data_IF_661274809234
#
_entry.id   IF_661274809234
#
_cell.length_a   1.000
_cell.length_b   1.000
_cell.length_c   1.000
_cell.angle_alpha   90.00
_cell.angle_beta   90.00
_cell.angle_gamma   90.00
#
_symmetry.space_group_name_H-M   'P 1'
#
loop_
_entity.id
_entity.type
_entity.pdbx_description
1 polymer ?
#
# COMPACT_ATOMS: atom_id res chain seq x y z
N UNK A 1 23.49 20.67 -11.49
CA UNK A 1 22.86 19.86 -11.66
C UNK A 1 22.19 19.36 -10.27
N UNK A 2 20.96 20.31 -9.13
CA UNK A 2 20.73 19.58 -8.09
C UNK A 2 20.00 18.35 -7.98
N UNK A 3 20.53 17.87 -7.40
CA UNK A 3 20.23 16.09 -6.58
C UNK A 3 18.28 16.30 -5.44
N UNK A 4 17.47 15.69 -6.27
CA UNK A 4 16.02 15.55 -5.90
C UNK A 4 15.93 14.85 -4.81
N UNK A 5 15.30 15.45 -3.34
CA UNK A 5 15.36 14.33 -2.52
C UNK A 5 13.98 14.09 -2.04
N UNK A 6 13.60 13.07 -1.47
CA UNK A 6 12.20 12.23 -0.79
C UNK A 6 12.29 13.68 0.89
N UNK A 7 11.07 14.47 0.61
CA UNK A 7 11.08 15.33 2.47
C UNK A 7 9.49 14.90 2.35
N UNK A 8 9.09 14.66 3.41
CA UNK A 8 7.42 15.34 4.16
C UNK A 8 7.23 16.73 4.31
N UNK A 9 6.11 16.96 3.90
CA UNK A 9 6.01 18.32 4.20
C UNK A 9 4.71 18.88 5.24
N UNK A 10 5.34 18.87 6.19
CA UNK A 10 4.65 19.31 7.25
C UNK A 10 3.52 20.46 7.86
N UNK A 11 3.66 21.06 6.85
CA UNK A 11 2.13 21.55 6.41
C UNK A 11 0.69 21.04 5.60
N UNK A 12 1.51 20.19 4.70
CA UNK A 12 0.25 19.80 4.41
C UNK A 12 0.39 18.40 4.16
N UNK A 13 1.41 17.70 5.68
CA UNK A 13 0.90 16.47 5.81
C UNK A 13 1.40 15.75 4.77
N UNK A 14 1.91 16.21 3.88
CA UNK A 14 2.14 14.94 2.99
C UNK A 14 3.62 14.16 2.57
N UNK A 15 4.25 13.77 1.40
CA UNK A 15 5.17 13.22 1.02
C UNK A 15 5.15 14.51 -0.22
N UNK A 16 6.57 14.67 -0.06
CA UNK A 16 7.02 15.63 -1.38
C UNK A 16 8.12 15.53 -2.11
N UNK A 17 8.52 15.51 -3.18
CA UNK A 17 9.60 15.53 -3.95
C UNK A 17 10.39 17.06 -3.73
N UNK A 18 11.61 17.41 -3.14
CA UNK A 18 11.92 18.80 -2.78
C UNK A 18 13.47 18.75 -3.64
N UNK A 19 13.67 19.34 -3.77
CA UNK A 19 14.83 20.27 -4.76
C UNK A 19 16.22 21.33 -4.32
N UNK A 20 17.54 20.63 -3.63
CA UNK A 20 17.69 21.95 -3.43
C UNK A 20 18.17 22.53 -4.45
N UNK A 21 18.17 23.91 -4.40
CA UNK A 21 18.44 24.97 -5.27
C UNK A 21 19.36 26.08 -4.57
N UNK A 22 20.50 26.01 -4.63
CA UNK A 22 21.40 27.14 -4.45
C UNK A 22 21.58 28.17 -5.17
N UNK A 23 20.20 29.62 -4.62
CA UNK A 23 20.43 30.44 -4.52
C UNK A 23 21.42 31.37 -3.72
N UNK A 24 22.10 32.07 -4.25
CA UNK A 24 23.38 33.12 -3.56
C UNK A 24 22.39 34.72 -3.74
N UNK A 25 21.52 34.02 -2.44
CA UNK A 25 21.50 35.62 -2.10
C UNK A 25 21.52 36.30 -0.53
N UNK A 26 22.15 37.10 -0.05
CA UNK A 26 22.13 37.47 1.27
C UNK A 26 21.27 37.66 2.00
N UNK A 27 20.96 36.56 2.86
CA UNK A 27 19.78 36.46 3.84
C UNK A 27 19.58 34.97 4.51
N UNK A 28 20.07 34.76 5.13
CA UNK A 28 20.16 33.40 6.10
C UNK A 28 18.86 33.02 6.17
N UNK A 29 17.19 33.73 6.68
CA UNK A 29 16.25 33.81 7.22
C UNK A 29 15.68 33.05 6.03
N UNK A 30 15.58 33.23 4.86
CA UNK A 30 14.88 32.11 3.90
C UNK A 30 15.27 30.60 3.72
N UNK A 31 16.48 30.57 3.69
CA UNK A 31 17.06 29.05 4.06
C UNK A 31 16.44 28.12 4.97
N UNK A 32 16.74 29.00 6.26
CA UNK A 32 16.12 28.52 7.38
C UNK A 32 14.61 27.83 7.34
N UNK A 33 13.98 28.71 6.60
CA UNK A 33 12.53 28.58 6.91
C UNK A 33 11.80 27.82 5.66
N UNK A 34 12.58 27.48 4.47
CA UNK A 34 12.61 26.18 3.41
C UNK A 34 13.07 25.07 4.52
N UNK A 35 13.59 25.06 5.26
CA UNK A 35 14.58 23.72 5.89
C UNK A 35 13.61 23.34 7.10
N UNK A 36 13.30 24.52 7.72
CA UNK A 36 11.71 23.84 8.66
C UNK A 36 10.59 23.05 7.92
N UNK A 37 10.24 23.66 6.64
CA UNK A 37 8.80 23.32 6.18
C UNK A 37 9.48 21.62 5.48
N UNK A 38 10.57 21.36 5.02
CA UNK A 38 10.63 20.51 4.22
C UNK A 38 11.79 19.01 4.94
N UNK A 39 11.79 18.62 6.18
CA UNK A 39 12.49 17.50 6.51
C UNK A 39 12.85 15.97 5.50
N UNK A 40 14.13 15.69 5.63
CA UNK A 40 14.12 15.02 4.65
C UNK A 40 13.24 13.83 6.16
N UNK A 41 12.64 12.94 4.76
CA UNK A 41 11.58 11.87 4.83
C UNK A 41 12.96 10.73 6.01
N UNK A 42 12.34 10.34 6.84
CA UNK A 42 13.08 9.12 7.35
C UNK A 42 13.04 7.87 6.60
N UNK A 43 14.02 7.27 5.96
CA UNK A 43 15.14 6.70 5.19
C UNK A 43 13.97 5.45 5.99
N UNK A 44 13.29 4.62 6.15
CA UNK A 44 12.93 3.61 6.76
C UNK A 44 13.72 2.45 6.94
N UNK A 45 14.16 2.79 8.30
CA UNK A 45 15.03 1.55 8.81
C UNK A 45 14.19 0.24 9.00
N UNK A 46 15.79 -0.85 8.62
CA UNK A 46 15.22 -2.24 8.51
C UNK A 46 14.64 -2.46 10.06
N UNK A 47 13.08 -2.88 10.52
CA UNK A 47 12.54 -3.08 11.35
C UNK A 47 11.37 -2.32 12.38
N UNK A 48 11.26 -1.22 11.32
CA UNK A 48 9.84 0.26 12.02
C UNK A 48 9.36 -0.76 10.59
N UNK A 49 7.75 -0.83 11.36
CA UNK A 49 6.73 -1.02 10.08
C UNK A 49 6.32 0.17 9.36
N UNK A 50 6.22 -0.17 8.21
CA UNK A 50 5.78 1.06 7.14
C UNK A 50 4.18 1.37 7.05
N UNK A 51 3.74 2.16 7.49
CA UNK A 51 1.97 2.45 7.58
C UNK A 51 1.75 2.46 5.60
N UNK A 52 0.98 2.05 5.29
CA UNK A 52 -0.11 2.17 3.76
C UNK A 52 -1.10 2.44 3.96
N UNK A 53 -1.91 3.25 3.25
CA UNK A 53 -3.59 3.26 3.03
C UNK A 53 -3.56 2.18 2.04
N UNK A 54 -4.43 1.34 1.77
CA UNK A 54 -4.89 1.09 0.15
C UNK A 54 -6.02 1.14 -0.32
N UNK A 55 -6.50 1.80 -1.31
CA UNK A 55 -7.56 2.27 -1.97
C UNK A 55 -8.53 1.11 -2.54
N UNK A 56 -9.90 1.08 -2.72
CA UNK A 56 -10.12 0.47 -2.72
C UNK A 56 -10.55 0.13 -4.51
N UNK A 57 -10.68 1.50 -5.27
CA UNK A 57 -10.81 1.49 -6.65
C UNK A 57 -9.79 1.45 -7.63
N UNK A 58 -8.23 1.66 -6.98
CA UNK A 58 -6.74 1.67 -7.68
C UNK A 58 -6.28 0.48 -8.07
N UNK A 59 -6.44 -1.01 -8.00
CA UNK A 59 -6.21 -1.63 -7.91
C UNK A 59 -4.61 -2.01 -7.31
N UNK A 60 -3.72 -2.37 -8.08
CA UNK A 60 -2.28 -3.22 -6.93
C UNK A 60 -1.59 -1.56 -6.36
N UNK A 61 -1.22 -1.42 -5.76
CA UNK A 61 -0.34 -0.55 -4.66
C UNK A 61 0.34 -1.20 -4.50
N UNK A 62 1.85 -0.31 -5.17
CA UNK A 62 3.03 -0.60 -4.26
C UNK A 62 3.59 0.05 -2.74
N UNK A 63 3.73 -0.90 -2.13
CA UNK A 63 4.35 -0.53 -0.49
C UNK A 63 5.21 0.60 -0.84
N UNK A 64 5.31 1.78 -0.53
CA UNK A 64 6.26 2.77 -0.43
C UNK A 64 7.40 2.50 0.36
N UNK A 65 8.86 2.62 0.23
CA UNK A 65 9.65 2.60 1.39
C UNK A 65 9.82 1.30 1.55
N UNK A 66 9.51 0.21 1.19
CA UNK A 66 9.40 -1.70 1.76
C UNK A 66 10.34 -2.21 0.22
N UNK A 67 11.51 -2.51 0.67
CA UNK A 67 12.31 -3.08 -0.79
C UNK A 67 12.01 -4.84 -0.09
N UNK A 68 11.57 -5.67 -0.95
CA UNK A 68 12.02 -7.00 -0.36
C UNK A 68 12.63 -8.07 -0.84
N UNK A 69 13.59 -8.43 -0.74
CA UNK A 69 14.38 -8.93 -1.22
C UNK A 69 14.30 -11.07 -0.81
N UNK A 70 15.06 -11.81 -2.07
CA UNK A 70 14.66 -13.65 -1.41
C UNK A 70 15.18 -13.59 0.09
N UNK A 71 14.33 -14.19 0.42
CA UNK A 71 14.85 -15.22 1.96
C UNK A 71 14.26 -13.86 3.13
N UNK A 72 13.95 -12.71 2.66
CA UNK A 72 12.78 -11.63 3.85
C UNK A 72 12.06 -12.50 4.25
N UNK A 73 11.39 -12.16 5.39
CA UNK A 73 10.34 -12.54 6.16
C UNK A 73 9.60 -11.03 6.58
N UNK A 74 8.29 -11.08 5.83
CA UNK A 74 7.94 -10.10 5.29
C UNK A 74 5.94 -10.58 6.16
N UNK A 75 6.18 -9.45 6.78
CA UNK A 75 4.69 -9.24 8.06
C UNK A 75 3.54 -7.65 7.20
N UNK A 76 2.58 -8.25 6.83
CA UNK A 76 1.39 -7.53 6.79
C UNK A 76 0.55 -7.17 7.27
N UNK A 77 0.33 -6.64 8.56
CA UNK A 77 -1.11 -6.69 9.19
C UNK A 77 -1.68 -5.40 8.80
N UNK A 78 -2.89 -6.01 9.14
CA UNK A 78 -4.31 -5.06 9.23
C UNK A 78 -4.23 -4.20 10.34
N UNK A 79 -4.53 -3.00 10.18
CA UNK A 79 -4.60 -1.56 11.24
C UNK A 79 -6.65 -1.29 11.85
N UNK A 80 -6.45 -0.64 10.55
CA UNK A 80 -7.95 -0.04 10.64
C UNK A 80 -8.49 0.00 9.56
N UNK A 81 -9.68 0.47 9.00
CA UNK A 81 -10.43 1.11 8.21
C UNK A 81 -11.60 -0.50 7.54
N UNK A 82 -12.26 0.26 6.45
CA UNK A 82 -13.31 -0.84 5.95
C UNK A 82 -13.52 -0.21 4.38
N UNK A 83 -13.97 -0.94 3.59
CA UNK A 83 -14.15 -0.72 2.00
C UNK A 83 -14.94 -1.95 1.68
N UNK A 84 -15.79 -1.24 0.76
CA UNK A 84 -17.12 -2.11 -0.38
C UNK A 84 -16.41 -2.37 -2.13
N UNK A 85 -16.63 -3.66 -2.16
CA UNK A 85 -16.27 -4.04 -3.72
C UNK A 85 -17.53 -4.56 -5.02
N UNK A 86 -18.35 -3.19 -4.84
CA UNK A 86 -19.25 -2.50 -5.32
C UNK A 86 -20.03 -1.28 -5.17
N UNK A 87 -21.10 -1.47 -5.35
CA UNK A 87 -22.04 -0.25 -5.41
C UNK A 87 -22.83 0.06 -3.92
N UNK A 88 -23.61 1.20 -3.69
CA UNK A 88 -23.99 1.49 -2.52
C UNK A 88 -24.48 0.85 -1.83
N UNK A 89 -25.34 0.13 -2.31
CA UNK A 89 -26.16 -1.16 -1.34
C UNK A 89 -25.31 -2.21 -0.82
N UNK A 90 -24.04 -2.59 -0.90
CA UNK A 90 -23.09 -3.40 -0.71
C UNK A 90 -22.58 -2.93 1.24
N UNK A 91 -22.74 -3.42 1.88
CA UNK A 91 -22.33 -3.45 3.55
C UNK A 91 -20.59 -3.29 2.89
N UNK A 92 -20.15 -2.49 4.16
CA UNK A 92 -18.82 -2.44 4.04
C UNK A 92 -18.00 -3.58 4.61
N UNK A 93 -16.60 -4.15 4.44
CA UNK A 93 -16.25 -5.09 4.86
C UNK A 93 -14.31 -4.95 5.07
N UNK A 94 -14.07 -5.56 6.46
CA UNK A 94 -12.54 -5.26 6.45
C UNK A 94 -11.49 -5.97 5.90
N UNK A 95 -10.77 -6.53 6.34
CA UNK A 95 -9.55 -7.17 5.23
C UNK A 95 -9.64 -8.53 4.96
N UNK A 96 -10.74 -9.53 5.58
CA UNK A 96 -11.25 -10.88 5.14
C UNK A 96 -11.96 -10.54 4.10
N UNK A 97 -12.80 -9.52 3.85
CA UNK A 97 -13.77 -9.80 2.85
C UNK A 97 -15.02 -10.02 2.98
N UNK A 98 -16.05 -10.38 2.17
CA UNK A 98 -16.98 -10.52 2.77
C UNK A 98 -17.71 -11.79 2.97
N UNK A 99 -18.42 -11.91 4.10
CA UNK A 99 -19.12 -13.47 4.71
C UNK A 99 -19.42 -14.18 3.28
N UNK A 100 -19.49 -15.12 2.98
CA UNK A 100 -20.16 -16.65 2.17
C UNK A 100 -21.71 -15.90 1.42
N UNK A 101 -22.40 -15.92 2.83
CA UNK A 101 -23.72 -14.82 2.12
C UNK A 101 -23.94 -14.11 1.33
N UNK A 102 -22.77 -13.09 1.88
CA UNK A 102 -22.35 -11.65 0.99
C UNK A 102 -21.70 -11.82 -0.25
N UNK A 103 -20.74 -12.67 -0.20
CA UNK A 103 -19.84 -13.22 -1.20
C UNK A 103 -20.84 -13.62 -2.44
N UNK A 104 -21.74 -14.62 -2.12
CA UNK A 104 -22.77 -14.94 -2.99
C UNK A 104 -23.77 -14.41 -3.97
N UNK A 105 -24.08 -13.12 -3.16
CA UNK A 105 -24.57 -12.07 -4.23
C UNK A 105 -24.18 -11.62 -5.16
N UNK A 106 -22.51 -11.36 -4.93
CA UNK A 106 -21.91 -10.95 -6.59
C UNK A 106 -21.50 -12.06 -7.38
N UNK A 107 -22.01 -13.77 -7.45
CA UNK A 107 -21.35 -14.60 -7.76
C UNK A 107 -21.63 -14.14 -9.50
N UNK A 108 -22.20 -13.05 -9.83
CA UNK A 108 -22.59 -12.80 -11.71
C UNK A 108 -21.40 -11.86 -11.94
N UNK A 109 -20.48 -11.40 -10.73
CA UNK A 109 -19.19 -10.33 -11.20
C UNK A 109 -17.96 -11.70 -10.44
N UNK A 110 -17.80 -12.62 -10.81
CA UNK A 110 -16.81 -13.91 -10.04
C UNK A 110 -15.32 -13.71 -11.18
N UNK A 111 -15.81 -13.09 -12.86
CA UNK A 111 -14.71 -12.85 -13.06
C UNK A 111 -13.76 -11.83 -13.03
N UNK A 112 -14.09 -10.89 -12.10
CA UNK A 112 -13.77 -9.60 -11.60
C UNK A 112 -12.40 -10.24 -10.19
N UNK A 113 -12.94 -11.20 -9.58
CA UNK A 113 -11.71 -11.87 -8.53
C UNK A 113 -10.44 -11.93 -8.81
N UNK A 114 -9.25 -11.55 -8.64
CA UNK A 114 -8.23 -11.92 -8.33
C UNK A 114 -7.72 -13.35 -8.30
N UNK A 115 -8.27 -13.40 -6.73
CA UNK A 115 -7.89 -14.53 -6.84
C UNK A 115 -9.23 -15.75 -6.15
N UNK A 116 -9.64 -16.19 -7.72
CA UNK A 116 -11.20 -16.95 -7.26
C UNK A 116 -11.67 -17.66 -5.84
N UNK A 117 -11.03 -17.93 -5.10
CA UNK A 117 -11.30 -18.67 -3.72
C UNK A 117 -11.58 -17.92 -3.10
N UNK A 118 -11.00 -16.75 -2.75
CA UNK A 118 -11.31 -15.78 -2.09
C UNK A 118 -12.47 -14.95 -2.00
N UNK A 119 -13.64 -14.38 -1.26
CA UNK A 119 -13.96 -13.63 -1.12
C UNK A 119 -13.67 -12.22 -1.71
N UNK A 120 -14.73 -11.37 -2.27
CA UNK A 120 -14.76 -9.92 -2.58
C UNK A 120 -14.03 -9.20 -1.41
N UNK A 121 -13.76 -8.24 -1.81
CA UNK A 121 -13.52 -7.27 -0.59
C UNK A 121 -11.97 -7.88 0.43
N UNK A 122 -11.71 -8.92 -0.12
CA UNK A 122 -10.63 -9.58 0.37
C UNK A 122 -8.95 -8.81 0.26
N UNK A 123 -8.35 -8.43 1.33
CA UNK A 123 -7.00 -7.79 1.10
C UNK A 123 -6.07 -8.77 0.62
N UNK A 124 -5.31 -8.60 -0.60
CA UNK A 124 -4.72 -9.22 -1.25
C UNK A 124 -2.83 -8.73 -1.26
N UNK A 125 -1.73 -9.31 -1.45
CA UNK A 125 -0.62 -9.05 -0.98
C UNK A 125 -0.08 -9.86 -2.37
N UNK A 126 0.91 -8.87 -3.26
CA UNK A 126 1.89 -9.97 -4.24
C UNK A 126 3.01 -8.97 -4.34
N UNK A 127 4.03 -9.97 -4.36
CA UNK A 127 5.32 -9.71 -5.21
C UNK A 127 6.17 -9.27 -6.76
N UNK A 128 5.56 -7.97 -6.62
CA UNK A 128 5.70 -7.99 -7.98
C UNK A 128 7.11 -7.51 -8.60
N UNK A 129 7.43 -7.91 -9.55
CA UNK A 129 8.81 -8.18 -10.27
C UNK A 129 9.30 -9.80 -10.10
N UNK A 130 8.56 -10.52 -9.57
CA UNK A 130 8.79 -12.19 -9.53
C UNK A 130 8.18 -13.16 -10.17
N UNK A 131 8.35 -13.97 -11.40
CA UNK A 131 7.58 -14.54 -12.35
C UNK A 131 6.62 -15.15 -11.30
N UNK A 132 5.60 -15.30 -11.44
CA UNK A 132 4.26 -16.46 -11.08
C UNK A 132 4.41 -16.64 -9.62
N UNK A 133 4.50 -15.19 -9.25
CA UNK A 133 4.38 -14.43 -7.85
C UNK A 133 3.01 -15.12 -7.51
N UNK A 134 3.03 -15.75 -6.57
CA UNK A 134 1.90 -16.33 -6.05
C UNK A 134 1.16 -14.77 -5.10
N UNK A 135 -0.22 -15.16 -5.20
CA UNK A 135 -1.13 -13.86 -4.42
C UNK A 135 -1.70 -14.38 -3.11
N UNK A 136 -1.15 -13.67 -2.23
CA UNK A 136 -1.66 -14.09 -0.90
C UNK A 136 -2.82 -13.22 -0.53
N UNK A 137 -3.71 -14.42 0.16
CA UNK A 137 -4.45 -13.21 1.17
C UNK A 137 -3.99 -12.14 2.40
N UNK A 138 -4.34 -11.60 2.52
CA UNK A 138 -3.58 -10.60 3.98
C UNK A 138 -4.72 -11.44 4.84
N UNK A 139 -5.74 -10.93 5.03
CA UNK A 139 -6.72 -10.91 6.29
C UNK A 139 -6.23 -10.12 7.50
N UNK A 140 -6.38 -10.82 8.46
CA UNK A 140 -6.17 -9.83 9.58
C UNK A 140 -4.54 -9.11 9.51
N UNK A 141 -3.54 -10.55 9.06
CA UNK A 141 -2.44 -10.71 9.21
C UNK A 141 -1.30 -11.79 8.26
N UNK A 142 -0.64 -11.21 7.39
CA UNK A 142 -0.04 -12.37 6.71
C UNK A 142 1.66 -12.20 7.06
N UNK A 143 1.87 -13.26 6.91
CA UNK A 143 3.42 -13.66 7.28
C UNK A 143 3.64 -14.80 6.05
N UNK A 144 5.03 -14.20 5.56
CA UNK A 144 5.84 -15.27 4.55
C UNK A 144 7.33 -15.17 4.24
N UNK A 145 7.58 -16.00 3.48
CA UNK A 145 9.22 -15.57 3.39
C UNK A 145 9.03 -15.41 1.99
N UNK A 146 9.81 -14.25 1.61
CA UNK A 146 10.06 -14.18 -0.08
C UNK A 146 10.62 -15.18 -0.89
N UNK A 147 10.10 -15.13 -1.32
CA UNK A 147 10.68 -16.71 -2.78
C UNK A 147 11.93 -16.03 -3.54
N UNK A 148 11.48 -14.53 -4.06
CA UNK A 148 12.24 -13.84 -4.64
C UNK A 148 12.59 -12.12 -4.26
N UNK A 149 12.81 -11.67 -5.10
CA UNK A 149 13.36 -9.96 -4.85
C UNK A 149 12.21 -9.57 -5.72
N UNK A 150 11.64 -7.95 -4.83
CA UNK A 150 10.32 -7.29 -5.95
C UNK A 150 9.97 -6.21 -4.59
N UNK A 151 8.80 -5.97 -5.29
CA UNK A 151 7.89 -4.72 -4.97
C UNK A 151 6.82 -5.30 -4.23
N UNK A 152 6.57 -5.41 -2.71
CA UNK A 152 4.99 -5.62 -2.44
C UNK A 152 3.91 -4.78 -2.67
N UNK A 153 3.24 -5.27 -3.56
CA UNK A 153 1.92 -4.65 -3.54
C UNK A 153 0.88 -5.33 -2.98
N UNK A 154 -0.14 -3.99 -2.78
CA UNK A 154 -1.12 -4.46 -1.96
C UNK A 154 -2.67 -4.06 -3.18
N UNK A 155 -3.97 -4.55 -2.58
CA UNK A 155 -4.80 -4.56 -3.95
C UNK A 155 -6.32 -5.35 -3.12
N UNK A 156 -7.32 -4.78 -3.31
CA UNK A 156 -8.41 -5.78 -3.11
C UNK A 156 -8.75 -6.60 -4.26
N UNK A 157 -9.29 -8.13 -3.29
CA UNK A 157 -9.62 -8.81 -4.62
C UNK A 157 -11.00 -8.41 -5.17
N UNK A 158 -10.69 -7.66 -6.17
CA UNK A 158 -11.96 -6.90 -6.93
C UNK A 158 -10.79 -6.37 -7.88
N UNK A 159 -11.01 -6.76 -9.33
CA UNK A 159 -9.91 -6.45 -10.71
C UNK A 159 -9.88 -5.01 -10.95
N UNK A 160 -8.74 -4.53 -10.98
CA UNK A 160 -9.02 -2.89 -11.27
C UNK A 160 -9.38 -2.69 -12.54
N UNK A 161 -9.91 -1.49 -13.06
CA UNK A 161 -10.86 -0.72 -14.22
C UNK A 161 -12.75 -0.94 -13.56
N UNK A 162 -13.53 -1.50 -14.92
CA UNK A 162 -14.35 -1.87 -14.48
C UNK A 162 -15.03 -2.53 -13.54
N UNK A 163 -14.44 -3.37 -12.88
CA UNK A 163 -15.18 -3.97 -11.40
C UNK A 163 -14.54 -3.13 -10.50
N UNK A 164 -13.93 -2.21 -10.06
CA UNK A 164 -13.36 -1.32 -9.16
C UNK A 164 -14.40 -0.12 -8.94
N UNK A 165 -14.82 0.30 -10.36
CA UNK A 165 -15.31 1.94 -10.50
C UNK A 165 -15.86 2.38 -9.00
N UNK A 166 -16.91 1.22 -8.88
CA UNK A 166 -17.97 1.69 -7.79
C UNK A 166 -17.25 1.46 -6.07
N UNK A 167 -16.68 0.49 -5.93
CA UNK A 167 -16.08 0.66 -5.08
C UNK A 167 -15.61 2.19 -4.61
N UNK A 168 -15.55 1.66 -3.41
CA UNK A 168 -15.44 2.76 -2.05
C UNK A 168 -14.48 2.03 -0.73
N UNK A 169 -14.21 3.28 0.00
CA UNK A 169 -13.14 3.32 1.32
C UNK A 169 -11.85 2.54 1.23
N UNK A 170 -11.14 2.40 2.46
CA UNK A 170 -9.76 2.52 2.24
C UNK A 170 -9.24 1.72 3.41
N UNK A 171 -8.49 0.69 3.66
CA UNK A 171 -7.57 -0.15 4.63
C UNK A 171 -6.59 0.37 4.97
N UNK A 172 -6.19 0.58 5.96
CA UNK A 172 -4.85 1.09 6.98
C UNK A 172 -4.34 -0.21 7.19
N UNK A 173 -3.25 -0.52 6.99
CA UNK A 173 -1.99 -1.69 7.12
C UNK A 173 -0.81 -1.19 7.65
N UNK A 174 0.11 -1.99 7.91
CA UNK A 174 1.35 -2.07 8.31
C UNK A 174 2.10 -2.98 8.04
N UNK A 175 3.74 -2.77 7.21
CA UNK A 175 4.11 -3.85 6.70
C UNK A 175 5.51 -3.58 7.62
N UNK A 176 5.77 -4.56 7.87
CA UNK A 176 7.55 -4.88 8.66
C UNK A 176 7.99 -6.46 7.27
N UNK A 177 9.95 -5.81 7.21
CA UNK A 177 10.46 -6.85 6.29
C UNK A 177 11.43 -7.10 7.80
N UNK A 178 12.08 -8.23 7.47
CA UNK A 178 13.07 -8.99 8.40
C UNK A 178 14.11 -9.70 7.46
N UNK A 179 15.15 -8.86 7.44
CA UNK A 179 16.30 -9.91 6.56
C UNK A 179 16.51 -10.92 7.74
N UNK A 180 17.14 -12.01 6.89
CA UNK A 180 17.70 -13.18 7.86
C UNK A 180 19.49 -12.56 7.78
N UNK A 181 19.48 -13.14 8.77
CA UNK A 181 21.27 -12.50 8.60
C UNK A 181 21.77 -13.54 8.08
#
# INVERSE_FOLDING_TARGET
MGTVWRAHDQLLDRPVAAKELHILTPGDEEHRTRQRRAVRGPVPSPGCPTRMWCQSATGWQPVTGVSVQRGDRVTVRFVAGEWRAANANMAMTGPAGYDEQTDKTLEAAKDCKVKPWAPFGTLLAVLAGVKNAPVHTVGRELNFRAAGSGTLQLGMNDTAGYCSQDNRGTLTVRVSVKRPN
#
